data_IF_993085686793
#
_entry.id   IF_993085686793
#
_cell.length_a   1.000
_cell.length_b   1.000
_cell.length_c   1.000
_cell.angle_alpha   90.00
_cell.angle_beta   90.00
_cell.angle_gamma   90.00
#
_symmetry.space_group_name_H-M   'P 1'
#
loop_
_entity.id
_entity.type
_entity.pdbx_description
1 polymer ?
#
# COMPACT_ATOMS: atom_id res chain seq x y z
N UNK A 1 22.48 -60.90 -4.38
CA UNK A 1 21.54 -59.83 -2.91
C UNK A 1 21.84 -58.70 -3.52
N UNK A 2 20.56 -58.63 -4.30
CA UNK A 2 20.49 -57.35 -5.01
C UNK A 2 19.71 -55.84 -4.00
N UNK A 3 20.03 -54.94 -4.03
CA UNK A 3 19.49 -54.11 -3.69
C UNK A 3 18.27 -53.35 -4.59
N UNK A 4 16.86 -53.68 -3.97
CA UNK A 4 15.87 -53.02 -4.51
C UNK A 4 15.35 -51.44 -3.24
N UNK A 5 15.86 -50.58 -3.59
CA UNK A 5 14.91 -49.23 -2.75
C UNK A 5 15.75 -48.29 -3.81
N UNK A 6 15.49 -47.62 -4.64
CA UNK A 6 14.87 -46.37 -4.36
C UNK A 6 13.54 -45.68 -5.16
N UNK A 7 13.13 -46.36 -5.28
CA UNK A 7 11.13 -45.92 -6.22
C UNK A 7 10.32 -45.23 -4.80
N UNK A 8 10.17 -45.20 -3.96
CA UNK A 8 9.57 -44.76 -3.51
C UNK A 8 9.74 -43.88 -2.82
N UNK A 9 11.12 -43.07 -2.86
CA UNK A 9 11.74 -41.84 -2.25
C UNK A 9 11.27 -41.04 -3.18
N UNK A 10 11.02 -41.60 -4.44
CA UNK A 10 11.11 -40.38 -5.77
C UNK A 10 9.59 -40.00 -5.67
N UNK A 11 8.67 -40.88 -5.17
CA UNK A 11 7.06 -40.33 -5.56
C UNK A 11 6.87 -39.62 -4.33
N UNK A 12 7.59 -39.60 -3.10
CA UNK A 12 6.93 -38.32 -2.19
C UNK A 12 7.94 -36.90 -2.28
N UNK A 13 8.46 -36.78 -3.72
CA UNK A 13 8.88 -35.77 -3.46
C UNK A 13 8.34 -34.65 -4.71
N UNK A 14 6.99 -35.33 -5.48
CA UNK A 14 6.17 -34.93 -6.53
C UNK A 14 5.26 -34.53 -5.98
N UNK A 15 4.95 -34.43 -4.45
CA UNK A 15 3.81 -33.68 -3.94
C UNK A 15 3.55 -32.79 -2.93
N UNK A 16 4.98 -32.79 -2.59
CA UNK A 16 5.17 -31.39 -1.85
C UNK A 16 5.13 -29.82 -2.25
N UNK A 17 4.44 -29.34 -2.64
CA UNK A 17 3.64 -28.40 -2.87
C UNK A 17 4.75 -27.30 -2.43
N UNK A 18 6.05 -26.08 -3.02
CA UNK A 18 6.90 -25.48 -2.56
C UNK A 18 6.02 -25.02 -1.10
N UNK A 19 6.38 -24.84 0.20
CA UNK A 19 6.27 -24.35 1.11
C UNK A 19 5.44 -22.86 1.02
N UNK A 20 6.42 -22.12 -0.13
CA UNK A 20 5.95 -20.79 -0.09
C UNK A 20 4.48 -20.40 -1.00
N UNK A 21 3.75 -21.85 -1.75
CA UNK A 21 2.32 -21.98 -2.55
C UNK A 21 1.71 -21.72 -1.08
N UNK A 22 1.83 -22.99 -0.40
CA UNK A 22 0.56 -22.11 0.84
C UNK A 22 0.66 -21.78 1.35
N UNK A 23 1.91 -20.27 1.51
CA UNK A 23 1.89 -19.46 1.71
C UNK A 23 1.19 -18.32 1.07
N UNK A 24 0.63 -18.03 0.18
CA UNK A 24 0.37 -17.25 -1.00
C UNK A 24 -1.15 -17.53 -0.66
N UNK A 25 -1.37 -18.87 -1.04
CA UNK A 25 -2.94 -19.23 -0.71
C UNK A 25 -3.60 -19.18 0.41
N UNK A 26 -2.90 -18.94 1.38
CA UNK A 26 -3.23 -18.27 2.88
C UNK A 26 -3.53 -17.12 2.60
N UNK A 27 -2.45 -16.08 2.40
CA UNK A 27 -2.81 -14.77 2.33
C UNK A 27 -3.49 -14.26 1.54
N UNK A 28 -4.03 -14.96 0.52
CA UNK A 28 -5.08 -14.46 -0.82
C UNK A 28 -6.39 -14.90 -0.15
N UNK A 29 -6.37 -15.94 1.02
CA UNK A 29 -7.82 -16.51 1.62
C UNK A 29 -8.14 -15.37 2.93
N UNK A 30 -7.00 -15.18 3.58
CA UNK A 30 -7.33 -14.21 4.41
C UNK A 30 -7.31 -12.69 4.23
N UNK A 31 -7.03 -12.43 2.82
CA UNK A 31 -7.48 -10.73 2.59
C UNK A 31 -8.79 -11.06 2.14
N UNK A 32 -9.73 -11.85 0.97
CA UNK A 32 -10.37 -12.45 1.03
C UNK A 32 -11.64 -12.05 1.89
N UNK A 33 -11.75 -12.84 3.00
CA UNK A 33 -12.18 -12.62 4.00
C UNK A 33 -12.26 -11.31 4.86
N UNK A 34 -11.29 -10.96 5.57
CA UNK A 34 -10.99 -9.13 5.67
C UNK A 34 -11.91 -8.34 4.73
N UNK A 35 -11.68 -8.14 3.55
CA UNK A 35 -12.39 -7.27 2.34
C UNK A 35 -13.74 -7.29 2.67
N UNK A 36 -13.97 -9.12 2.55
CA UNK A 36 -15.47 -9.78 3.05
C UNK A 36 -16.40 -9.17 3.90
N UNK A 37 -15.15 -9.19 5.26
CA UNK A 37 -15.99 -9.17 6.21
C UNK A 37 -16.38 -6.50 6.33
N UNK A 38 -15.18 -6.15 5.84
CA UNK A 38 -15.33 -4.84 5.74
C UNK A 38 -16.33 -3.98 4.79
N UNK A 39 -16.52 -4.93 3.80
CA UNK A 39 -17.49 -4.55 3.03
C UNK A 39 -19.13 -4.97 3.54
N UNK A 40 -18.67 -5.92 4.17
CA UNK A 40 -20.09 -5.59 5.67
C UNK A 40 -20.38 -5.03 6.26
N UNK A 41 -19.71 -4.79 7.21
CA UNK A 41 -19.47 -3.86 7.68
C UNK A 41 -19.97 -2.24 7.58
N UNK A 42 -19.53 -2.06 6.26
CA UNK A 42 -19.65 -0.71 5.50
C UNK A 42 -20.94 -0.42 4.78
N UNK A 43 -21.28 -1.47 4.50
CA UNK A 43 -22.82 -1.56 3.92
C UNK A 43 -23.76 -1.69 5.29
N UNK A 44 -23.56 -2.29 6.73
CA UNK A 44 -24.12 -2.25 7.56
C UNK A 44 -24.45 -1.66 8.26
N UNK A 45 -23.20 -0.13 8.34
CA UNK A 45 -23.53 1.02 8.92
C UNK A 45 -23.64 2.06 8.07
N UNK A 46 -24.01 1.82 6.96
CA UNK A 46 -24.99 2.86 5.70
C UNK A 46 -26.26 2.66 5.71
N UNK A 47 -26.81 1.02 5.90
CA UNK A 47 -27.93 1.05 5.90
C UNK A 47 -28.79 0.92 7.35
N UNK A 48 -28.14 0.59 8.44
CA UNK A 48 -28.52 1.01 9.80
C UNK A 48 -28.69 2.35 9.85
N UNK A 49 -28.12 3.67 8.97
CA UNK A 49 -28.18 4.85 9.30
C UNK A 49 -27.49 5.07 10.92
N UNK A 50 -26.90 4.50 11.40
CA UNK A 50 -26.03 4.88 12.22
C UNK A 50 -25.24 6.12 12.12
N UNK A 51 -25.35 7.07 12.87
CA UNK A 51 -24.34 8.29 12.97
C UNK A 51 -22.78 8.26 12.25
N UNK A 52 -22.66 7.04 11.37
CA UNK A 52 -21.15 7.21 10.62
C UNK A 52 -21.74 7.18 9.30
N UNK A 53 -22.55 6.41 8.71
CA UNK A 53 -22.73 6.39 7.19
C UNK A 53 -23.74 7.52 6.64
N UNK A 54 -22.75 8.41 6.12
CA UNK A 54 -23.05 9.45 5.56
C UNK A 54 -23.31 9.05 3.60
N UNK A 55 -23.30 8.19 3.51
CA UNK A 55 -23.63 7.40 1.94
C UNK A 55 -24.94 7.39 1.49
N UNK A 56 -25.70 7.14 2.18
CA UNK A 56 -27.37 6.73 2.08
C UNK A 56 -28.02 7.79 2.52
N UNK A 57 -27.58 8.62 3.27
CA UNK A 57 -28.16 10.26 3.81
C UNK A 57 -28.34 11.24 2.85
N UNK A 58 -27.32 10.55 1.40
CA UNK A 58 -27.90 11.87 0.69
C UNK A 58 -27.69 11.26 -0.82
N UNK A 59 -28.64 10.38 -0.92
CA UNK A 59 -29.01 9.61 -2.19
C UNK A 59 -28.15 10.00 -3.37
N UNK A 60 -28.44 10.92 -3.84
CA UNK A 60 -28.38 12.30 -5.07
C UNK A 60 -26.93 11.87 -4.84
N UNK A 61 -26.20 12.69 -3.93
CA UNK A 61 -24.58 12.89 -4.43
C UNK A 61 -24.00 11.48 -4.23
N UNK A 62 -24.37 10.21 -3.16
CA UNK A 62 -23.97 9.53 -3.38
C UNK A 62 -23.58 8.71 -4.73
N UNK A 63 -24.98 9.13 -5.58
CA UNK A 63 -24.88 8.37 -6.99
C UNK A 63 -23.82 8.36 -7.78
N UNK A 64 -23.93 9.82 -8.09
CA UNK A 64 -23.04 10.51 -8.52
C UNK A 64 -21.25 10.52 -7.86
N UNK A 65 -21.13 10.42 -6.77
CA UNK A 65 -19.75 9.74 -6.45
C UNK A 65 -19.60 8.61 -6.67
N UNK A 66 -20.47 7.51 -6.38
CA UNK A 66 -19.89 6.03 -6.81
C UNK A 66 -19.87 5.85 -8.57
N UNK A 67 -20.58 6.99 -9.22
CA UNK A 67 -20.28 6.38 -10.71
C UNK A 67 -19.41 7.24 -11.04
N UNK A 68 -18.57 8.45 -10.57
CA UNK A 68 -17.43 9.39 -10.72
C UNK A 68 -16.62 8.36 -10.55
N UNK A 69 -16.23 7.50 -9.40
CA UNK A 69 -15.36 6.44 -8.47
C UNK A 69 -15.20 5.55 -9.45
N UNK A 70 -16.38 4.71 -10.18
CA UNK A 70 -16.12 3.80 -10.40
C UNK A 70 -15.43 3.82 -12.21
N UNK A 71 -16.18 4.91 -12.79
CA UNK A 71 -16.15 5.36 -14.08
C UNK A 71 -14.26 6.00 -13.97
N UNK A 72 -14.12 7.24 -13.38
CA UNK A 72 -13.32 7.74 -13.54
C UNK A 72 -11.72 7.28 -12.95
N UNK A 73 -12.17 6.69 -11.50
CA UNK A 73 -11.10 5.88 -11.28
C UNK A 73 -10.78 4.81 -11.88
N UNK A 74 -11.46 3.97 -12.48
CA UNK A 74 -11.74 2.32 -13.02
C UNK A 74 -10.89 2.75 -14.40
N UNK A 75 -11.27 3.59 -14.84
CA UNK A 75 -10.85 3.83 -16.33
C UNK A 75 -9.56 4.27 -16.37
N UNK A 76 -8.75 5.28 -15.15
CA UNK A 76 -7.53 5.72 -15.43
C UNK A 76 -6.50 5.06 -14.54
N UNK A 77 -7.25 3.89 -13.62
CA UNK A 77 -6.59 3.61 -12.90
C UNK A 77 -6.06 1.98 -13.52
N UNK A 78 -6.69 1.64 -14.52
CA UNK A 78 -6.69 0.28 -15.74
C UNK A 78 -5.52 1.25 -16.59
N UNK A 79 -5.54 2.26 -17.18
CA UNK A 79 -4.81 2.94 -18.24
C UNK A 79 -3.32 3.25 -17.64
N UNK A 80 -3.46 3.74 -16.45
CA UNK A 80 -2.29 3.86 -15.37
C UNK A 80 -1.51 3.08 -15.32
N UNK A 81 -2.15 1.55 -14.46
CA UNK A 81 -1.95 0.54 -14.57
C UNK A 81 -1.08 -0.05 -15.88
N UNK A 82 -2.02 -0.05 -16.61
CA UNK A 82 -0.88 0.06 -18.10
C UNK A 82 -0.09 0.31 -18.83
N UNK A 83 0.16 1.86 -18.33
CA UNK A 83 1.25 2.47 -19.09
C UNK A 83 3.04 1.61 -17.69
N UNK A 84 2.36 1.72 -16.72
CA UNK A 84 3.44 1.03 -16.28
C UNK A 84 4.08 -0.74 -15.93
N UNK A 85 2.98 -1.24 -16.27
CA UNK A 85 2.79 -2.29 -16.97
C UNK A 85 3.84 -2.50 -18.55
N UNK A 86 3.72 -1.53 -19.25
CA UNK A 86 4.37 -1.14 -20.32
C UNK A 86 5.78 -0.74 -20.37
N UNK A 87 5.76 0.01 -19.05
CA UNK A 87 7.49 0.48 -18.73
C UNK A 87 8.17 -0.51 -17.88
N UNK A 88 7.55 -1.56 -17.05
CA UNK A 88 8.14 -2.04 -16.06
C UNK A 88 8.75 -3.48 -17.27
N UNK A 89 7.64 -3.43 -18.49
CA UNK A 89 8.27 -4.77 -19.52
C UNK A 89 9.67 -4.13 -20.33
N UNK A 90 9.26 -2.95 -20.72
CA UNK A 90 10.22 -2.07 -21.29
C UNK A 90 11.78 -2.30 -20.53
N UNK A 91 11.69 -1.73 -19.13
CA UNK A 91 12.48 -1.85 -18.24
C UNK A 91 13.87 -3.83 -18.26
N UNK A 92 12.86 -4.38 -18.20
CA UNK A 92 13.05 -5.84 -18.26
C UNK A 92 13.75 -6.13 -19.28
N UNK A 93 13.15 -5.96 -20.28
CA UNK A 93 13.37 -6.26 -21.78
C UNK A 93 15.45 -5.74 -21.95
N UNK A 94 15.32 -4.61 -21.39
CA UNK A 94 16.68 -3.48 -21.38
C UNK A 94 17.35 -4.55 -20.82
N UNK A 95 17.14 -5.72 -19.71
CA UNK A 95 18.17 -5.44 -18.61
C UNK A 95 18.14 -7.22 -19.14
N UNK A 96 17.71 -7.57 -20.58
CA UNK A 96 18.35 -8.84 -20.96
C UNK A 96 16.93 -9.80 -20.60
N UNK A 97 15.75 -9.53 -20.29
CA UNK A 97 14.65 -10.55 -20.45
C UNK A 97 14.44 -10.85 -21.57
N UNK A 98 14.13 -12.07 -22.29
CA UNK A 98 13.83 -12.67 -22.69
C UNK A 98 12.21 -12.94 -22.64
N UNK A 99 11.36 -13.17 -23.91
CA UNK A 99 9.96 -13.35 -23.70
C UNK A 99 9.48 -14.41 -23.26
N UNK A 100 10.44 -15.30 -22.80
CA UNK A 100 9.61 -16.31 -21.44
C UNK A 100 10.20 -15.78 -20.31
N UNK A 101 11.11 -15.47 -19.78
CA UNK A 101 11.53 -14.93 -18.73
C UNK A 101 10.15 -13.78 -18.03
N UNK A 102 9.99 -12.81 -19.45
CA UNK A 102 8.82 -11.92 -19.27
C UNK A 102 7.67 -12.35 -18.84
N UNK A 103 7.13 -13.30 -19.80
CA UNK A 103 5.90 -14.18 -19.73
C UNK A 103 5.87 -14.91 -18.29
N UNK A 104 6.91 -15.37 -17.77
CA UNK A 104 6.96 -16.27 -16.30
C UNK A 104 7.05 -14.88 -15.32
N UNK A 105 7.57 -13.86 -15.34
CA UNK A 105 7.38 -12.75 -14.80
C UNK A 105 5.69 -12.13 -14.62
N UNK A 106 5.17 -12.45 -15.63
CA UNK A 106 3.45 -11.31 -15.83
C UNK A 106 2.83 -12.35 -15.80
N UNK A 107 2.95 -13.39 -15.61
CA UNK A 107 1.54 -14.78 -15.28
C UNK A 107 1.43 -14.86 -13.63
N UNK A 108 0.20 -15.88 -13.39
CA UNK A 108 0.37 -15.85 -12.08
C UNK A 108 1.32 -16.78 -11.49
N UNK A 109 1.82 -16.73 -10.45
CA UNK A 109 3.56 -17.00 -10.43
C UNK A 109 3.38 -18.84 -9.28
N UNK A 110 1.81 -18.81 -8.78
CA UNK A 110 1.50 -20.33 -8.28
C UNK A 110 1.89 -21.59 -8.42
N UNK A 111 2.27 -21.38 -10.08
CA UNK A 111 2.76 -22.69 -10.77
C UNK A 111 4.51 -22.17 -11.21
N UNK A 112 5.24 -22.99 -11.05
CA UNK A 112 6.40 -22.98 -12.36
C UNK A 112 7.20 -21.64 -12.00
N UNK A 113 7.29 -20.98 -11.60
CA UNK A 113 7.98 -19.61 -11.18
C UNK A 113 9.10 -19.52 -10.66
N UNK A 114 10.51 -19.93 -11.12
CA UNK A 114 11.74 -19.90 -10.41
C UNK A 114 12.52 -18.80 -10.59
N UNK A 115 12.72 -18.56 -8.90
CA UNK A 115 13.50 -16.68 -8.90
C UNK A 115 14.57 -17.26 -8.92
N UNK A 116 15.43 -18.36 -8.56
CA UNK A 116 16.85 -18.68 -8.42
C UNK A 116 17.43 -18.77 -9.95
N UNK A 117 16.64 -19.29 -11.00
CA UNK A 117 17.19 -19.59 -12.50
C UNK A 117 17.36 -17.79 -12.67
N UNK A 118 16.12 -16.87 -12.56
CA UNK A 118 16.24 -15.48 -12.82
C UNK A 118 17.46 -14.92 -12.40
N UNK A 119 18.25 -15.32 -11.17
CA UNK A 119 18.68 -14.71 -10.43
C UNK A 119 20.27 -15.19 -10.64
N UNK A 120 20.40 -16.06 -11.76
CA UNK A 120 21.44 -16.83 -12.17
C UNK A 120 21.96 -16.07 -13.28
N UNK A 121 20.71 -15.26 -14.18
CA UNK A 121 20.71 -15.23 -15.47
C UNK A 121 21.05 -13.27 -15.30
N UNK A 122 20.16 -12.81 -14.44
CA UNK A 122 20.17 -11.33 -14.37
C UNK A 122 20.20 -10.75 -12.97
N UNK A 123 20.80 -9.61 -12.94
CA UNK A 123 21.54 -8.89 -12.07
C UNK A 123 19.89 -8.58 -11.04
N UNK A 124 20.08 -8.94 -9.81
CA UNK A 124 19.48 -8.57 -8.63
C UNK A 124 19.14 -7.40 -8.62
N UNK A 125 19.87 -6.21 -8.37
CA UNK A 125 19.91 -4.96 -8.44
C UNK A 125 19.03 -4.19 -9.71
N UNK A 126 19.41 -4.88 -11.02
CA UNK A 126 18.61 -4.15 -11.97
C UNK A 126 17.05 -4.74 -11.98
N UNK A 127 16.83 -5.96 -11.38
CA UNK A 127 15.04 -6.14 -11.08
C UNK A 127 15.16 -5.53 -10.25
N UNK A 128 15.74 -5.21 -9.25
CA UNK A 128 14.85 -4.64 -7.84
C UNK A 128 14.51 -2.68 -8.41
N UNK A 129 15.28 -2.51 -9.41
CA UNK A 129 15.21 -0.75 -10.22
C UNK A 129 14.40 -0.87 -11.16
N UNK A 130 14.29 -2.20 -11.40
CA UNK A 130 12.84 -1.88 -12.79
C UNK A 130 11.47 -2.27 -11.97
N UNK A 131 11.44 -3.21 -11.18
CA UNK A 131 10.50 -3.34 -9.93
C UNK A 131 10.00 -1.73 -9.28
N UNK A 132 11.26 -1.27 -8.65
CA UNK A 132 11.19 -0.21 -7.87
C UNK A 132 9.71 1.02 -9.25
N UNK A 133 11.07 1.35 -9.81
CA UNK A 133 10.00 2.37 -11.13
C UNK A 133 8.89 1.93 -11.56
N UNK A 134 8.59 1.09 -11.74
CA UNK A 134 7.36 0.80 -12.32
C UNK A 134 6.13 0.99 -11.64
N UNK A 135 6.59 0.23 -10.03
CA UNK A 135 5.57 0.52 -8.76
C UNK A 135 5.74 1.24 -8.38
N UNK A 136 6.31 2.37 -8.35
CA UNK A 136 6.57 3.74 -7.30
C UNK A 136 5.76 4.82 -7.99
N UNK A 137 6.03 4.72 -9.63
CA UNK A 137 5.54 5.44 -10.46
C UNK A 137 3.86 4.86 -10.60
N UNK A 138 3.19 3.67 -10.75
CA UNK A 138 1.94 3.62 -10.49
C UNK A 138 1.12 4.09 -9.04
N UNK A 139 1.96 3.73 -7.65
CA UNK A 139 1.55 3.98 -6.80
C UNK A 139 1.27 6.03 -6.43
N UNK A 140 2.34 6.73 -6.88
CA UNK A 140 2.44 8.10 -6.88
C UNK A 140 1.01 8.95 -7.63
N UNK A 141 0.74 7.98 -8.41
CA UNK A 141 -0.47 8.59 -9.25
C UNK A 141 -1.88 8.58 -8.50
N UNK A 142 -1.46 6.85 -7.84
CA UNK A 142 -2.90 6.81 -6.92
C UNK A 142 -3.07 7.31 -6.00
N UNK A 143 -1.64 8.02 -5.52
CA UNK A 143 -1.98 8.78 -4.11
C UNK A 143 -1.82 10.28 -4.56
N UNK A 144 -1.67 10.89 -5.30
CA UNK A 144 -1.97 12.10 -5.98
C UNK A 144 -3.85 12.27 -6.23
N UNK A 145 -4.27 10.92 -6.98
CA UNK A 145 -5.70 11.24 -6.78
C UNK A 145 -6.47 10.87 -5.42
N UNK A 146 -5.86 10.30 -4.97
CA UNK A 146 -6.79 10.43 -3.26
C UNK A 146 -6.39 11.56 -2.52
N UNK A 147 -5.04 12.18 -2.80
CA UNK A 147 -5.11 13.52 -2.46
C UNK A 147 -6.16 14.50 -2.39
N UNK A 148 -6.24 14.23 -4.00
CA UNK A 148 -7.23 15.57 -4.88
C UNK A 148 -8.34 14.95 -4.57
N UNK A 149 -9.07 13.74 -4.10
CA UNK A 149 -10.63 14.16 -3.64
C UNK A 149 -10.70 14.19 -2.11
N UNK A 150 -9.57 13.64 -1.16
CA UNK A 150 -9.66 13.66 0.30
C UNK A 150 -9.46 15.86 0.38
N UNK A 151 -8.69 16.02 -0.67
CA UNK A 151 -8.15 17.89 -0.73
C UNK A 151 -9.97 18.50 -1.04
N UNK A 152 -10.42 18.01 -1.76
CA UNK A 152 -12.04 18.55 -2.29
C UNK A 152 -12.89 18.04 -2.00
N UNK A 153 -12.91 16.64 -0.75
CA UNK A 153 -14.14 16.26 0.27
C UNK A 153 -13.85 17.26 1.59
N UNK A 154 -12.30 17.66 1.88
CA UNK A 154 -12.52 18.40 3.28
C UNK A 154 -12.69 20.37 2.50
N UNK A 155 -13.21 20.62 1.36
CA UNK A 155 -13.94 21.71 1.18
C UNK A 155 -13.05 23.05 1.59
N UNK A 156 -13.26 23.74 1.13
CA UNK A 156 -13.31 25.21 1.74
C UNK A 156 -12.98 25.58 3.30
N UNK A 157 -14.27 24.82 4.01
CA UNK A 157 -14.35 24.66 5.28
C UNK A 157 -14.32 23.11 5.52
N UNK A 158 -13.61 22.75 6.06
CA UNK A 158 -13.29 21.14 6.75
C UNK A 158 -14.79 20.97 8.07
N UNK A 159 -15.97 20.20 7.51
CA UNK A 159 -16.66 20.30 8.74
C UNK A 159 -17.14 18.78 9.01
N UNK A 160 -17.42 18.15 10.37
CA UNK A 160 -17.66 16.57 10.15
C UNK A 160 -18.06 16.17 9.37
N UNK A 161 -19.03 16.48 8.19
CA UNK A 161 -19.62 15.88 7.18
C UNK A 161 -18.67 15.81 6.12
N UNK A 162 -18.20 16.78 5.96
CA UNK A 162 -17.51 17.10 4.42
C UNK A 162 -15.90 15.74 4.72
N UNK A 163 -15.59 15.87 6.00
CA UNK A 163 -14.80 15.03 6.05
C UNK A 163 -14.60 13.33 6.23
N UNK A 164 -15.95 12.84 6.96
CA UNK A 164 -16.56 11.82 7.11
C UNK A 164 -17.07 11.17 5.44
N UNK A 165 -17.24 12.14 4.66
CA UNK A 165 -17.83 11.99 2.96
C UNK A 165 -16.33 11.48 2.44
N UNK A 166 -15.47 12.50 2.62
CA UNK A 166 -14.45 12.38 2.20
C UNK A 166 -13.42 10.82 2.41
N UNK A 167 -13.58 10.85 3.94
CA UNK A 167 -12.53 9.57 4.32
C UNK A 167 -13.67 8.00 3.39
N UNK A 168 -15.08 8.26 3.46
CA UNK A 168 -15.78 7.36 3.18
C UNK A 168 -15.65 7.18 1.42
N UNK A 169 -15.41 7.92 0.89
CA UNK A 169 -15.29 8.03 -0.46
C UNK A 169 -13.84 7.51 -0.69
N UNK A 170 -13.23 7.28 0.13
CA UNK A 170 -11.64 7.08 -0.59
C UNK A 170 -12.22 5.71 0.28
N UNK A 171 -12.91 5.40 1.09
CA UNK A 171 -12.91 3.71 1.67
C UNK A 171 -13.62 3.03 0.51
N UNK A 172 -14.66 3.78 -0.18
CA UNK A 172 -15.35 2.74 -1.18
C UNK A 172 -14.57 2.80 -2.47
N UNK A 173 -13.76 3.66 -3.13
CA UNK A 173 -13.07 3.57 -3.67
C UNK A 173 -11.73 2.60 -3.80
N UNK A 174 -10.93 2.08 -2.55
CA UNK A 174 -10.17 1.11 -2.23
C UNK A 174 -10.74 -0.24 -2.44
N UNK A 175 -12.17 -0.13 -1.74
CA UNK A 175 -12.92 -1.49 -1.75
C UNK A 175 -12.93 -1.84 -2.96
N UNK A 176 -13.40 -1.28 -3.86
CA UNK A 176 -13.45 -1.54 -5.49
C UNK A 176 -12.34 -1.78 -6.21
N UNK A 177 -11.47 -1.18 -5.49
CA UNK A 177 -10.09 -1.78 -6.17
C UNK A 177 -9.17 -3.24 -5.46
N UNK A 178 -9.65 -3.44 -3.86
CA UNK A 178 -9.27 -4.30 -3.72
C UNK A 178 -10.26 -5.80 -4.32
N UNK A 179 -11.70 -5.35 -4.18
CA UNK A 179 -12.27 -6.24 -5.21
C UNK A 179 -11.91 -6.70 -6.32
N UNK A 180 -11.23 -5.60 -7.22
CA UNK A 180 -10.78 -5.82 -8.78
C UNK A 180 -9.88 -6.87 -8.75
N UNK A 181 -8.41 -6.18 -7.39
CA UNK A 181 -7.86 -7.38 -7.41
C UNK A 181 -7.97 -8.70 -6.98
N UNK A 182 -8.98 -9.37 -6.72
CA UNK A 182 -9.39 -10.05 -6.11
C UNK A 182 -9.74 -11.46 -7.04
N UNK A 183 -10.82 -10.30 -7.96
CA UNK A 183 -11.06 -10.97 -9.39
C UNK A 183 -10.38 -11.48 -10.26
N UNK A 184 -8.93 -10.28 -10.26
CA UNK A 184 -7.78 -10.91 -11.48
C UNK A 184 -6.77 -11.47 -10.59
N UNK A 185 -6.84 -12.06 -9.27
CA UNK A 185 -6.21 -13.03 -8.83
C UNK A 185 -5.45 -13.68 -9.63
N UNK A 186 -6.13 -14.84 -10.03
CA UNK A 186 -5.95 -16.00 -10.86
C UNK A 186 -5.97 -15.48 -12.22
N UNK A 187 -6.40 -14.45 -12.73
CA UNK A 187 -6.27 -14.19 -14.31
C UNK A 187 -4.88 -13.80 -14.57
N UNK A 188 -4.62 -14.41 -16.05
CA UNK A 188 -3.36 -14.90 -16.46
C UNK A 188 -3.82 -14.03 -17.75
N UNK A 189 -4.90 -13.41 -18.04
CA UNK A 189 -5.13 -12.20 -19.22
C UNK A 189 -5.08 -10.69 -18.81
N UNK A 190 -5.04 -10.57 -20.05
CA UNK A 190 -4.44 -8.83 -20.39
C UNK A 190 -5.08 -7.81 -18.53
N UNK A 191 -6.07 -8.29 -18.01
CA UNK A 191 -6.38 -7.25 -16.86
C UNK A 191 -5.40 -8.10 -15.73
N UNK A 192 -5.96 -9.33 -15.31
CA UNK A 192 -4.66 -9.89 -14.40
C UNK A 192 -3.19 -9.19 -14.65
N UNK A 193 -2.78 -9.16 -15.82
CA UNK A 193 -1.48 -8.72 -16.09
C UNK A 193 -0.91 -7.28 -16.01
N UNK A 194 -1.64 -6.22 -16.65
CA UNK A 194 -2.14 -5.11 -16.18
C UNK A 194 -2.04 -4.69 -14.32
N UNK A 195 -2.85 -5.57 -13.51
CA UNK A 195 -3.19 -4.82 -12.32
C UNK A 195 -2.03 -5.43 -11.57
N UNK A 196 -1.42 -6.39 -11.52
CA UNK A 196 -0.20 -7.29 -11.04
C UNK A 196 0.85 -6.90 -11.44
N UNK A 197 1.06 -6.96 -13.09
CA UNK A 197 2.36 -6.49 -13.63
C UNK A 197 3.04 -5.27 -13.33
N UNK A 198 2.53 -4.27 -12.87
CA UNK A 198 3.23 -3.13 -11.79
C UNK A 198 3.57 -3.25 -10.81
N UNK A 199 2.41 -3.97 -9.77
CA UNK A 199 2.15 -3.72 -8.51
C UNK A 199 3.46 -5.31 -7.53
N UNK A 200 3.07 -6.24 -8.74
CA UNK A 200 4.13 -7.45 -7.76
C UNK A 200 5.52 -6.86 -7.90
N UNK A 201 6.61 -7.65 -7.02
CA UNK A 201 7.56 -7.54 -7.11
C UNK A 201 8.33 -8.62 -7.60
N UNK A 202 9.33 -8.84 -8.42
CA UNK A 202 9.29 -9.66 -9.10
C UNK A 202 10.46 -10.36 -8.12
N UNK A 203 11.30 -10.31 -7.25
CA UNK A 203 11.98 -10.72 -5.88
C UNK A 203 11.09 -11.07 -4.48
N UNK A 204 9.68 -11.41 -4.66
CA UNK A 204 8.39 -11.92 -4.14
C UNK A 204 8.45 -13.50 -4.36
N UNK A 205 8.64 -13.38 -5.47
CA UNK A 205 8.39 -14.76 -5.99
C UNK A 205 7.18 -15.41 -6.17
N UNK A 206 7.07 -16.36 -5.85
CA UNK A 206 5.67 -16.90 -6.05
C UNK A 206 4.23 -16.34 -4.87
N UNK A 207 4.88 -15.48 -4.15
CA UNK A 207 3.96 -14.35 -3.12
C UNK A 207 3.88 -13.05 -3.71
N UNK A 208 4.33 -13.05 -5.15
CA UNK A 208 4.13 -11.43 -6.13
C UNK A 208 3.02 -10.49 -5.68
N UNK A 209 2.05 -11.79 -6.06
CA UNK A 209 0.46 -11.28 -6.30
C UNK A 209 -0.34 -11.51 -4.66
N UNK A 210 -0.03 -12.19 -3.97
CA UNK A 210 -0.76 -12.33 -2.63
C UNK A 210 -0.07 -11.13 -2.21
N UNK A 211 1.04 -10.58 -2.24
CA UNK A 211 1.30 -9.53 -1.21
C UNK A 211 1.13 -8.00 -1.96
N UNK A 212 0.99 -8.33 -3.25
CA UNK A 212 0.44 -6.68 -3.58
C UNK A 212 -1.10 -6.79 -3.67
N UNK A 213 -1.51 -7.89 -3.46
CA UNK A 213 -3.40 -7.86 -2.62
C UNK A 213 -3.09 -7.71 -1.29
N UNK A 214 -2.67 -8.30 -0.30
CA UNK A 214 -2.49 -7.95 0.68
C UNK A 214 -2.32 -6.34 1.29
N UNK A 215 -1.23 -5.86 0.20
CA UNK A 215 -0.86 -4.06 0.43
C UNK A 215 -1.93 -3.60 0.44
N UNK A 216 -3.29 -4.22 -0.71
CA UNK A 216 -4.08 -3.00 -0.92
C UNK A 216 -5.64 -3.49 -0.20
N UNK A 217 -5.55 -4.26 0.55
CA UNK A 217 -6.49 -4.70 1.56
C UNK A 217 -6.18 -4.45 2.87
N UNK A 218 -4.80 -4.54 3.20
CA UNK A 218 -4.39 -3.19 4.40
C UNK A 218 -4.55 -1.94 4.06
N UNK A 219 -4.62 -1.49 3.03
CA UNK A 219 -4.20 -0.08 2.46
C UNK A 219 -6.26 0.17 2.60
N UNK A 220 -7.14 -0.71 2.86
CA UNK A 220 -8.26 -0.36 2.90
C UNK A 220 -8.63 -0.25 4.83
N UNK A 221 -7.94 -1.12 5.25
CA UNK A 221 -8.00 -1.29 6.89
C UNK A 221 -7.74 0.27 7.31
N UNK A 222 -6.66 0.82 6.73
CA UNK A 222 -6.04 1.81 7.17
C UNK A 222 -7.15 2.98 7.20
N UNK A 223 -7.97 2.70 5.62
CA UNK A 223 -8.76 3.57 5.28
C UNK A 223 -9.94 4.13 6.40
N UNK A 224 -10.43 2.51 6.75
CA UNK A 224 -11.39 2.02 7.77
C UNK A 224 -11.21 2.63 9.21
N UNK A 225 -9.68 3.06 9.35
CA UNK A 225 -9.33 3.12 10.77
C UNK A 225 -9.15 4.52 10.96
N UNK A 226 -9.07 5.27 9.13
CA UNK A 226 -9.04 7.41 9.64
C UNK A 226 -9.90 7.52 9.97
N UNK A 227 -11.23 6.98 9.57
CA UNK A 227 -12.81 7.33 10.08
C UNK A 227 -12.81 7.39 11.30
N UNK A 228 -12.75 6.58 12.22
CA UNK A 228 -12.40 7.23 13.92
C UNK A 228 -11.65 7.73 14.45
N UNK A 229 -10.22 8.20 13.77
CA UNK A 229 -9.09 8.67 14.19
C UNK A 229 -9.09 10.13 13.40
N UNK A 230 -9.72 10.00 12.63
CA UNK A 230 -10.30 11.70 11.92
C UNK A 230 -11.18 12.51 12.64
N UNK A 231 -12.49 12.18 13.30
CA UNK A 231 -12.97 12.31 14.15
C UNK A 231 -12.56 12.62 15.71
N UNK A 232 -11.81 11.50 15.86
CA UNK A 232 -10.45 11.82 17.10
C UNK A 232 -9.86 13.18 16.82
N UNK A 233 -9.09 13.30 16.10
CA UNK A 233 -8.28 14.29 15.44
C UNK A 233 -9.08 15.76 15.58
N UNK A 234 -10.02 15.91 15.06
CA UNK A 234 -11.32 16.85 14.71
C UNK A 234 -11.50 17.08 16.29
N UNK A 235 -11.63 16.64 17.15
CA UNK A 235 -11.55 16.60 18.65
C UNK A 235 -10.62 17.62 19.34
N UNK A 236 -9.19 16.95 18.77
CA UNK A 236 -7.91 18.00 19.53
C UNK A 236 -7.43 18.76 18.73
N UNK A 237 -7.83 19.52 17.03
CA UNK A 237 -7.47 19.92 16.63
C UNK A 237 -8.18 21.18 16.28
N UNK A 238 -8.12 22.50 15.88
CA UNK A 238 -9.22 22.74 15.55
C UNK A 238 -8.95 22.80 14.00
N UNK A 239 -10.61 23.49 13.37
CA UNK A 239 -10.36 23.15 11.69
C UNK A 239 -9.71 24.00 11.13
N UNK A 240 -9.11 25.02 11.77
CA UNK A 240 -7.81 26.29 11.39
C UNK A 240 -6.46 24.95 10.71
N UNK A 241 -6.27 24.12 11.89
CA UNK A 241 -4.66 23.49 12.18
C UNK A 241 -5.16 21.99 11.32
N UNK A 242 -6.64 20.90 11.37
CA UNK A 242 -6.97 19.83 11.11
C UNK A 242 -6.62 19.43 9.57
N UNK A 243 -6.73 20.53 8.58
CA UNK A 243 -6.05 20.07 7.72
C UNK A 243 -4.52 19.90 7.39
N UNK A 244 -3.54 20.82 8.01
CA UNK A 244 -2.41 20.24 8.31
C UNK A 244 -1.73 19.31 9.41
N UNK A 245 -2.66 18.82 9.84
CA UNK A 245 -2.33 17.37 10.88
C UNK A 245 -2.81 16.42 9.48
N UNK A 246 -4.13 16.54 9.25
CA UNK A 246 -3.88 15.46 7.73
C UNK A 246 -2.88 15.46 6.97
N UNK A 247 -2.07 16.23 6.46
CA UNK A 247 -1.31 16.61 5.75
C UNK A 247 -0.02 15.98 6.43
N UNK A 248 0.33 16.32 7.50
CA UNK A 248 1.20 15.62 8.23
C UNK A 248 1.25 13.97 8.33
N UNK A 249 0.13 13.78 8.51
CA UNK A 249 -0.39 12.10 8.73
C UNK A 249 0.22 11.50 7.59
N UNK A 250 -0.38 12.07 6.05
CA UNK A 250 -0.07 11.60 4.97
C UNK A 250 1.35 11.53 4.23
N UNK A 251 2.24 13.16 4.09
CA UNK A 251 2.86 13.13 3.44
C UNK A 251 4.16 12.46 4.37
N UNK A 252 4.24 12.29 5.63
CA UNK A 252 5.16 11.71 6.65
C UNK A 252 5.23 10.40 6.05
N UNK A 253 4.36 9.84 6.33
CA UNK A 253 4.31 8.14 5.57
C UNK A 253 4.73 7.97 4.57
N UNK A 254 4.36 8.84 3.51
CA UNK A 254 4.55 8.79 1.98
C UNK A 254 5.87 9.09 1.20
N UNK A 255 6.16 10.00 2.18
CA UNK A 255 7.92 10.74 1.80
C UNK A 255 9.11 9.54 2.32
N UNK A 256 8.53 8.93 3.79
CA UNK A 256 9.28 8.24 4.69
C UNK A 256 9.54 6.71 3.77
N UNK A 257 8.06 6.08 3.03
CA UNK A 257 7.84 4.79 2.32
C UNK A 257 8.56 5.09 1.19
N UNK A 258 8.37 5.81 0.27
CA UNK A 258 8.89 6.07 -1.15
C UNK A 258 10.43 6.45 -1.00
N UNK A 259 11.13 7.35 -0.11
CA UNK A 259 12.33 7.50 0.08
C UNK A 259 12.83 6.65 0.60
N UNK A 260 12.39 5.69 1.12
CA UNK A 260 13.18 4.75 1.89
C UNK A 260 13.31 3.32 0.62
N UNK A 261 12.49 2.88 -0.01
CA UNK A 261 12.19 2.10 -1.46
C UNK A 261 13.28 2.74 -2.51
N UNK A 262 13.00 3.93 -2.98
CA UNK A 262 14.12 4.53 -4.07
C UNK A 262 15.80 4.04 -3.56
N UNK A 263 15.80 5.25 -2.67
CA UNK A 263 17.41 5.05 -2.04
C UNK A 263 17.54 3.87 -1.74
N UNK A 264 17.09 2.89 -0.64
CA UNK A 264 17.47 1.63 -0.70
C UNK A 264 17.77 0.82 -2.06
N UNK A 265 16.96 0.66 -3.24
CA UNK A 265 17.09 -0.19 -4.17
C UNK A 265 18.54 0.41 -4.75
N UNK A 266 18.52 2.00 -5.25
CA UNK A 266 19.79 2.11 -5.30
C UNK A 266 21.06 2.21 -4.62
N UNK A 267 21.41 2.68 -3.56
CA UNK A 267 22.26 2.75 -2.88
C UNK A 267 22.99 2.02 -1.94
N UNK A 268 21.16 0.67 -1.43
CA UNK A 268 21.22 0.56 -0.05
C UNK A 268 22.59 -0.92 -0.14
N UNK A 269 23.41 -0.95 0.61
CA UNK A 269 24.39 -2.15 0.51
C UNK A 269 24.20 -2.72 1.91
N UNK A 270 24.32 -2.22 3.35
CA UNK A 270 24.29 -2.52 4.57
C UNK A 270 22.94 -3.10 4.46
N UNK A 271 22.43 -4.10 5.37
CA UNK A 271 20.65 -4.30 5.53
C UNK A 271 20.49 -3.98 6.90
N UNK A 272 19.53 -4.43 7.28
CA UNK A 272 18.92 -4.79 8.60
C UNK A 272 17.50 -5.66 8.52
N UNK A 273 17.94 -6.74 9.10
CA UNK A 273 17.19 -7.68 9.05
C UNK A 273 15.60 -7.75 9.86
N UNK A 274 14.40 -7.31 9.25
CA UNK A 274 13.41 -7.12 10.04
C UNK A 274 12.40 -8.11 9.85
N UNK A 275 11.14 -7.72 11.00
CA UNK A 275 10.06 -9.07 10.71
C UNK A 275 9.35 -9.34 9.04
N UNK A 276 9.06 -10.50 8.72
CA UNK A 276 8.40 -10.80 7.82
C UNK A 276 7.00 -11.59 7.85
N UNK A 277 5.89 -11.08 6.83
CA UNK A 277 4.92 -12.43 7.28
C UNK A 277 5.73 -13.72 6.49
N UNK A 278 6.01 -14.06 7.30
CA UNK A 278 6.86 -16.43 6.90
C UNK A 278 8.32 -15.75 5.80
N UNK A 279 8.74 -14.90 6.25
CA UNK A 279 10.29 -14.42 5.71
C UNK A 279 11.14 -13.41 6.12
N UNK A 280 12.30 -13.21 6.41
CA UNK A 280 12.92 -12.47 6.88
C UNK A 280 13.43 -11.43 5.73
N UNK A 281 12.35 -10.29 6.11
CA UNK A 281 12.43 -8.57 5.54
C UNK A 281 13.77 -8.08 5.54
N UNK A 282 14.25 -7.41 4.81
CA UNK A 282 15.72 -6.67 5.15
C UNK A 282 15.56 -5.31 4.34
N UNK A 283 15.34 -4.33 5.16
CA UNK A 283 15.74 -3.04 4.97
C UNK A 283 16.70 -2.23 4.86
N UNK A 284 17.33 -1.13 4.03
CA UNK A 284 18.75 -1.35 4.16
C UNK A 284 18.52 0.30 4.87
N UNK A 285 20.17 0.45 5.58
CA UNK A 285 20.13 1.16 6.58
C UNK A 285 19.97 2.88 5.19
N UNK A 286 20.85 3.08 4.84
CA UNK A 286 20.50 4.37 3.11
C UNK A 286 18.79 4.34 3.21
N UNK A 287 18.35 3.58 2.74
CA UNK A 287 16.97 3.29 2.70
C UNK A 287 16.26 4.27 4.10
N UNK A 288 16.22 3.64 5.12
CA UNK A 288 15.72 4.42 6.50
C UNK A 288 16.24 5.40 6.97
N UNK A 289 17.28 6.08 6.65
CA UNK A 289 17.47 7.26 6.81
C UNK A 289 17.00 8.02 5.89
N UNK A 290 17.12 7.45 4.60
CA UNK A 290 16.52 8.75 3.35
C UNK A 290 15.15 8.60 3.72
N UNK A 291 14.13 7.94 3.99
CA UNK A 291 12.69 8.02 4.42
C UNK A 291 12.18 8.87 5.78
N UNK A 292 13.56 9.03 6.53
CA UNK A 292 13.25 9.85 8.00
C UNK A 292 13.60 11.38 7.14
N UNK A 293 14.82 11.11 6.78
CA UNK A 293 15.06 12.53 6.04
C UNK A 293 13.97 13.17 5.25
N UNK A 294 13.39 12.77 4.28
CA UNK A 294 12.24 12.78 3.37
C UNK A 294 10.80 13.06 3.90
N UNK A 295 10.68 12.33 5.24
CA UNK A 295 9.35 12.50 6.16
C UNK A 295 9.60 13.80 7.00
N UNK A 296 10.63 14.26 7.70
CA UNK A 296 11.12 15.31 8.29
C UNK A 296 11.56 16.72 7.68
N UNK A 297 11.58 16.74 6.10
CA UNK A 297 11.73 17.58 5.09
C UNK A 297 10.10 17.82 4.83
N UNK A 298 9.17 17.02 4.38
CA UNK A 298 8.06 16.85 4.09
C UNK A 298 6.94 17.59 5.00
N UNK A 299 7.20 17.00 6.18
CA UNK A 299 6.53 17.53 7.76
C UNK A 299 6.88 19.21 8.14
N UNK A 300 8.39 19.22 8.07
CA UNK A 300 9.33 20.73 8.09
C UNK A 300 7.94 21.63 7.31
N UNK A 301 8.24 20.92 5.98
CA UNK A 301 7.61 22.00 5.20
C UNK A 301 5.73 21.90 4.88
N UNK A 302 4.92 21.66 5.94
CA UNK A 302 3.66 21.29 5.92
C UNK A 302 3.33 22.46 6.56
N UNK A 303 4.51 22.67 8.03
CA UNK A 303 4.58 23.39 9.34
C UNK A 303 4.92 25.08 8.70
N UNK A 304 5.90 25.12 8.10
CA UNK A 304 6.12 26.43 7.85
C UNK A 304 4.86 27.05 6.40
N UNK A 305 4.65 26.22 5.29
CA UNK A 305 3.36 26.79 4.23
C UNK A 305 2.17 26.93 5.04
N UNK A 306 1.90 26.18 6.25
CA UNK A 306 0.62 26.86 6.73
C UNK A 306 1.36 28.27 7.97
N UNK A 307 2.12 28.58 8.26
CA UNK A 307 2.58 29.32 9.41
C UNK A 307 2.23 28.76 10.57
N UNK A 308 2.80 27.40 11.13
CA UNK A 308 2.41 26.96 12.23
C UNK A 308 3.56 27.35 13.35
N UNK A 309 2.89 27.31 14.82
CA UNK A 309 3.96 27.33 15.58
C UNK A 309 5.06 27.02 15.87
N UNK A 310 6.43 27.06 16.23
CA UNK A 310 7.77 26.61 16.91
C UNK A 310 7.32 24.89 17.05
N UNK A 311 6.42 24.99 18.48
CA UNK A 311 6.04 24.01 18.68
C UNK A 311 5.84 22.93 17.98
N UNK A 312 4.79 23.17 16.91
CA UNK A 312 4.79 22.61 15.52
C UNK A 312 5.86 21.41 14.48
N UNK A 313 7.25 22.13 15.00
CA UNK A 313 8.50 21.31 14.55
C UNK A 313 8.85 20.35 15.17
N UNK A 314 8.05 20.41 16.75
CA UNK A 314 8.49 18.76 17.42
C UNK A 314 7.28 17.68 17.38
N UNK A 315 6.14 18.09 16.87
CA UNK A 315 4.99 17.14 15.67
C UNK A 315 5.82 16.69 14.60
N UNK A 316 6.24 17.56 14.18
CA UNK A 316 6.78 17.06 12.61
C UNK A 316 7.80 16.26 12.87
N UNK A 317 8.95 16.47 14.03
CA UNK A 317 10.03 15.29 14.26
C UNK A 317 9.68 14.04 14.93
N UNK A 318 8.12 14.09 15.57
CA UNK A 318 7.67 12.99 16.37
C UNK A 318 6.70 11.98 15.28
N UNK A 319 6.28 12.54 14.45
CA UNK A 319 5.18 12.48 13.31
C UNK A 319 6.52 11.57 12.38
N UNK A 320 7.88 12.26 12.03
CA UNK A 320 8.84 11.55 11.08
C UNK A 320 9.46 10.77 11.84
N UNK A 321 9.85 9.85 13.00
CA UNK A 321 10.55 9.13 13.45
C UNK A 321 9.36 8.08 13.67
N UNK A 322 8.26 8.24 14.38
CA UNK A 322 7.14 7.44 14.47
C UNK A 322 7.06 6.76 12.71
N UNK A 323 7.10 7.61 11.96
CA UNK A 323 7.00 6.91 10.06
C UNK A 323 7.97 5.85 10.48
N UNK A 324 9.28 6.53 10.65
CA UNK A 324 10.60 5.70 10.20
C UNK A 324 10.79 4.41 10.95
N UNK A 325 10.36 4.49 12.69
CA UNK A 325 10.32 3.70 13.37
C UNK A 325 9.39 2.19 12.62
N UNK A 326 8.15 2.32 12.26
CA UNK A 326 7.68 1.65 11.63
C UNK A 326 7.24 1.12 10.52
N UNK A 327 8.19 2.41 9.62
CA UNK A 327 8.66 1.63 8.18
C UNK A 327 9.56 0.04 8.39
N UNK A 328 10.60 0.60 9.53
CA UNK A 328 11.08 -0.34 10.08
C UNK A 328 10.73 -1.24 10.80
N UNK A 329 10.15 -1.33 11.54
CA UNK A 329 9.52 -2.42 12.14
C UNK A 329 8.02 -3.15 11.65
N UNK A 330 7.69 -2.77 11.08
CA UNK A 330 6.24 -3.24 10.64
C UNK A 330 6.56 -4.77 9.65
N UNK A 331 5.51 -5.49 9.90
CA UNK A 331 5.78 -6.76 9.19
C UNK A 331 5.56 -6.81 7.64
N UNK A 332 6.19 -7.03 6.86
CA UNK A 332 5.99 -6.85 5.25
C UNK A 332 4.78 -6.70 4.53
N UNK A 333 4.68 -5.75 4.09
CA UNK A 333 3.31 -5.25 3.51
C UNK A 333 2.15 -4.79 4.16
N UNK A 334 2.37 -4.59 5.59
CA UNK A 334 1.66 -4.19 6.79
C UNK A 334 1.95 -2.37 6.66
N UNK A 335 3.25 -1.98 6.62
CA UNK A 335 4.08 -0.44 6.66
C UNK A 335 2.91 0.40 6.19
N UNK A 336 2.10 0.11 5.02
CA UNK A 336 0.80 1.21 4.90
C UNK A 336 0.06 1.74 5.78
N UNK A 337 -0.38 0.60 6.70
CA UNK A 337 -1.33 0.43 7.45
C UNK A 337 -1.08 1.21 8.78
N UNK A 338 0.04 0.30 9.05
CA UNK A 338 0.75 0.63 10.87
C UNK A 338 1.82 2.46 10.69
N UNK A 339 2.02 2.86 9.74
CA UNK A 339 2.75 3.82 9.44
C UNK A 339 1.52 5.46 9.72
N UNK A 340 0.59 4.81 9.14
CA UNK A 340 -0.08 6.07 9.08
C UNK A 340 -1.04 6.11 10.28
N UNK A 341 -1.67 4.75 10.38
CA UNK A 341 -2.36 4.73 12.14
C UNK A 341 -1.46 4.74 13.02
N UNK A 342 0.08 4.80 13.11
CA UNK A 342 1.03 5.86 14.27
C UNK A 342 0.64 7.02 14.21
N UNK A 343 0.99 7.54 12.95
CA UNK A 343 1.22 8.67 12.76
C UNK A 343 0.04 9.58 13.06
N UNK A 344 -1.01 9.04 12.93
CA UNK A 344 -2.67 9.59 13.34
C UNK A 344 -2.70 9.71 14.59
N UNK A 345 -2.15 8.71 15.69
CA UNK A 345 -2.18 8.43 16.89
C UNK A 345 -0.94 9.44 17.69
N UNK A 346 0.38 9.40 17.37
CA UNK A 346 1.14 10.36 17.68
C UNK A 346 0.53 11.71 17.72
N UNK A 347 -0.13 12.74 16.20
CA UNK A 347 -0.58 13.55 15.87
C UNK A 347 -2.07 14.04 17.23
N UNK A 348 -2.53 12.52 17.27
CA UNK A 348 -3.40 12.82 18.62
C UNK A 348 -3.23 12.78 19.79
N UNK A 349 -2.46 12.04 19.95
CA UNK A 349 -1.48 12.38 21.79
C UNK A 349 -0.99 13.56 21.73
N UNK A 350 -0.09 13.99 20.43
CA UNK A 350 0.43 15.53 21.01
C UNK A 350 -0.87 17.23 20.97
N UNK A 351 -1.85 16.60 20.02
CA UNK A 351 -3.06 17.63 20.13
C UNK A 351 -3.95 17.76 21.77
N UNK A 352 -3.58 16.65 22.21
CA UNK A 352 -4.36 16.16 23.45
C UNK A 352 -3.68 16.64 24.70
N UNK A 353 -2.34 16.77 24.35
CA UNK A 353 -1.15 16.62 25.77
C UNK A 353 -0.31 17.62 26.07
N UNK A 354 -0.04 18.23 24.53
CA UNK A 354 0.43 19.29 24.28
C UNK A 354 -0.25 21.11 23.65
N UNK A 355 -0.80 20.63 23.38
CA UNK A 355 -1.15 21.96 22.69
C UNK A 355 -2.23 22.63 23.76
N UNK A 356 -2.34 24.09 23.83
CA UNK A 356 -3.28 24.59 25.51
C UNK A 356 -4.19 24.65 24.48
N UNK A 357 -5.24 23.94 25.74
CA UNK A 357 -6.66 24.18 24.99
C UNK A 357 -7.54 25.61 25.26
#
# INVERSE_FOLDING_TARGET
MALAAPAQAANDVRDARPPHVGAAVATFRLAVAYLTLMTLVWVYLNLSGADGGVFFKNYRATAEVIVGIIVGFLIFWVLWSWLFYRLKRYLLKRIGFDDRALEQTFTNRLSGFDLESLLRVHSERKIRIADMMSRRGRTFAGIFMGFYFIYRGLGQKPTPESLAFGLESNLLEGMVFAWWGVITFHSNGILGRIHYGAQARIMDGVLGRANALCIGTLWHAFKFAMIPLGFALAKVFPPTTYAAVFALVWFSYLSCDFASEIFGALFGKQTIPVWGLGDVNRKSVVGTAAGFTAALLANSAIVLANGLPPLWYALALSVALASTALELWSPRGTDDFTMATGNALVCWAFGAWLLPH
#
